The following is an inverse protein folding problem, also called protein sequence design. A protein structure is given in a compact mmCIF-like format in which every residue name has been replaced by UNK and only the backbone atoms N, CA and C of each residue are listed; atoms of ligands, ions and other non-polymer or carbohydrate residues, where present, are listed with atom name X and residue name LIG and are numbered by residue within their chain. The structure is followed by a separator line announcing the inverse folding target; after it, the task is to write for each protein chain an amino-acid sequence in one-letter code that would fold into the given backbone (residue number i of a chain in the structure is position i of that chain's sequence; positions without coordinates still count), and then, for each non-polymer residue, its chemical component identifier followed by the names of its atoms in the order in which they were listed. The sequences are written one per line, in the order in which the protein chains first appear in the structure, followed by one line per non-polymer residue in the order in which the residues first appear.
data_IF_098183387198
#
_entry.id   IF_098183387198
#
_cell.length_a   1.000
_cell.length_b   1.000
_cell.length_c   1.000
_cell.angle_alpha   90.00
_cell.angle_beta   90.00
_cell.angle_gamma   90.00
#
_symmetry.space_group_name_H-M   'P 1'
#
loop_
_entity.id
_entity.type
_entity.pdbx_description
1 polymer ?
#
# COMPACT_ATOMS: atom_id res chain seq x y z
N UNK A 1 21.98 4.38 9.44
CA UNK A 1 21.88 5.27 8.04
C UNK A 1 21.38 6.18 8.08
N UNK A 2 21.73 7.28 7.08
CA UNK A 2 21.38 8.90 7.17
C UNK A 2 21.25 9.01 5.41
N UNK A 3 20.04 9.19 5.38
CA UNK A 3 19.85 9.74 3.75
C UNK A 3 20.00 11.04 3.66
N UNK A 4 21.07 11.28 2.77
CA UNK A 4 21.33 12.64 2.54
C UNK A 4 19.95 13.93 2.02
N UNK A 5 19.85 15.42 1.82
CA UNK A 5 19.12 15.32 1.00
C UNK A 5 19.61 15.89 -0.60
N UNK A 6 19.40 16.60 -1.40
CA UNK A 6 19.35 16.95 -2.71
C UNK A 6 20.72 17.82 -2.56
N UNK A 7 22.21 18.19 -3.28
CA UNK A 7 23.05 19.43 -2.91
C UNK A 7 22.58 20.55 -2.90
N UNK A 8 21.11 20.51 -4.22
CA UNK A 8 20.99 22.04 -4.65
C UNK A 8 19.49 21.64 -4.66
N UNK A 9 18.79 22.59 -4.52
CA UNK A 9 17.25 23.14 -4.72
C UNK A 9 16.88 22.53 -6.05
N UNK A 10 15.91 21.46 -6.11
CA UNK A 10 15.51 20.74 -7.23
C UNK A 10 15.05 21.31 -8.65
N UNK A 11 15.10 21.34 -9.53
CA UNK A 11 14.74 22.02 -10.73
C UNK A 11 13.91 20.89 -11.78
N UNK A 12 12.66 21.45 -11.77
CA UNK A 12 12.19 20.49 -12.91
C UNK A 12 12.95 20.68 -14.46
N UNK A 13 12.46 19.62 -15.07
CA UNK A 13 12.68 19.28 -16.75
C UNK A 13 12.49 20.58 -17.11
N UNK A 14 11.57 21.02 -17.01
CA UNK A 14 11.48 22.55 -17.91
C UNK A 14 12.40 23.41 -16.91
N UNK A 15 13.28 24.09 -16.32
CA UNK A 15 14.22 24.87 -16.00
C UNK A 15 13.51 25.27 -14.20
N UNK A 16 12.37 24.96 -14.09
CA UNK A 16 11.82 25.32 -13.18
C UNK A 16 12.36 24.80 -11.54
N UNK A 17 12.65 26.18 -10.72
CA UNK A 17 13.11 25.41 -9.60
C UNK A 17 12.17 25.28 -8.73
N UNK A 18 11.95 24.53 -7.83
CA UNK A 18 11.05 24.50 -7.05
C UNK A 18 11.38 24.91 -5.20
N UNK A 19 12.36 25.51 -5.21
CA UNK A 19 12.74 26.49 -4.03
C UNK A 19 13.31 25.72 -2.93
N UNK A 20 13.14 24.26 -3.38
CA UNK A 20 13.91 23.68 -2.13
C UNK A 20 14.25 22.00 -2.25
N UNK A 21 15.65 21.85 -1.37
CA UNK A 21 16.32 20.72 -1.45
C UNK A 21 15.18 19.67 -1.07
N UNK A 22 15.73 18.60 -1.80
CA UNK A 22 14.48 17.41 -1.63
C UNK A 22 15.38 15.74 -0.80
N UNK A 23 14.67 14.95 -0.43
CA UNK A 23 14.85 13.83 0.41
C UNK A 23 14.20 12.53 -0.72
N UNK A 24 15.46 11.51 -0.27
CA UNK A 24 15.04 10.40 -0.88
C UNK A 24 14.20 9.51 -0.06
N UNK A 25 13.93 9.56 1.14
CA UNK A 25 12.76 8.89 1.85
C UNK A 25 11.38 8.53 1.80
N UNK A 26 10.98 8.94 0.04
CA UNK A 26 9.83 8.73 -0.27
C UNK A 26 9.56 7.68 -1.05
N UNK A 27 10.72 6.72 -1.31
CA UNK A 27 10.85 5.37 -2.03
C UNK A 27 9.65 4.04 -1.62
N UNK A 28 9.74 3.46 -2.93
CA UNK A 28 8.81 2.33 -2.37
C UNK A 28 9.45 0.88 -2.95
N UNK A 29 9.13 0.00 -1.92
CA UNK A 29 9.29 -1.48 -1.90
C UNK A 29 8.06 -2.21 -2.68
N UNK A 30 8.68 -2.85 -3.31
CA UNK A 30 8.26 -3.71 -4.24
C UNK A 30 8.98 -5.22 -3.73
N UNK A 31 8.60 -6.36 -4.68
CA UNK A 31 8.74 -7.68 -4.23
C UNK A 31 10.55 -7.94 -4.29
N UNK A 32 10.71 -7.60 -5.73
CA UNK A 32 12.13 -7.78 -6.48
C UNK A 32 12.61 -6.16 -6.04
N UNK A 33 12.71 -4.85 -6.24
CA UNK A 33 12.79 -4.04 -6.82
C UNK A 33 12.22 -2.48 -5.64
N UNK A 34 13.18 -1.70 -5.05
CA UNK A 34 12.89 -0.56 -4.48
C UNK A 34 13.04 0.34 -5.40
N UNK A 35 11.93 1.51 -5.72
CA UNK A 35 11.89 2.93 -6.27
C UNK A 35 12.17 3.88 -5.81
N UNK A 36 13.46 4.31 -6.10
CA UNK A 36 13.99 5.85 -5.26
C UNK A 36 13.75 6.48 -5.91
N UNK A 37 13.11 7.76 -5.49
CA UNK A 37 12.95 9.08 -6.37
C UNK A 37 14.37 9.74 -6.31
N UNK A 38 14.52 9.87 -7.72
CA UNK A 38 15.97 11.00 -8.05
C UNK A 38 15.95 12.05 -8.69
N UNK A 39 16.55 13.13 -8.57
CA UNK A 39 16.17 14.79 -9.10
C UNK A 39 17.56 15.22 -9.71
N UNK A 40 18.41 14.03 -10.69
CA UNK A 40 19.27 14.28 -11.34
C UNK A 40 20.43 15.54 -10.35
N UNK A 41 20.65 15.10 -9.58
CA UNK A 41 21.51 15.54 -8.15
C UNK A 41 22.40 14.61 -7.77
N UNK A 42 23.64 15.24 -7.56
CA UNK A 42 25.13 14.31 -7.66
C UNK A 42 24.66 13.49 -6.23
N UNK A 43 23.87 13.61 -4.97
CA UNK A 43 23.52 12.44 -3.83
C UNK A 43 22.11 11.55 -4.41
N UNK A 44 22.11 11.65 -5.86
CA UNK A 44 21.26 10.29 -6.33
C UNK A 44 21.83 8.63 -6.07
N UNK A 45 23.22 9.13 -6.49
CA UNK A 45 23.67 8.00 -6.49
C UNK A 45 24.33 7.02 -4.85
N UNK A 46 24.41 8.14 -4.28
CA UNK A 46 24.84 8.34 -2.97
C UNK A 46 23.27 7.65 -1.93
N UNK A 47 22.08 8.12 -2.41
CA UNK A 47 21.03 7.26 -1.61
C UNK A 47 20.88 6.49 -2.55
N UNK A 48 21.21 5.78 -3.41
CA UNK A 48 20.67 4.70 -4.19
C UNK A 48 21.56 3.83 -3.77
N UNK A 49 23.10 3.95 -3.22
CA UNK A 49 23.67 3.07 -3.08
C UNK A 49 23.09 2.75 -0.88
N UNK A 50 23.18 3.59 -0.55
CA UNK A 50 22.83 3.49 0.92
C UNK A 50 21.77 2.87 0.81
N UNK A 51 20.28 2.88 0.23
CA UNK A 51 19.18 1.97 0.07
C UNK A 51 19.27 0.56 -0.34
N UNK A 52 20.77 0.21 -1.56
CA UNK A 52 20.32 -0.83 -1.57
C UNK A 52 21.50 -2.03 -1.09
N UNK A 53 22.18 -1.05 -0.02
CA UNK A 53 22.97 -1.54 1.33
C UNK A 53 21.63 -2.17 1.87
N UNK A 54 20.52 -1.12 2.53
CA UNK A 54 19.48 -1.55 3.48
C UNK A 54 18.66 -2.73 2.69
N UNK A 55 18.44 -2.80 1.39
CA UNK A 55 17.92 -3.94 0.65
C UNK A 55 18.14 -4.99 0.07
N UNK A 56 19.41 -5.69 0.11
CA UNK A 56 20.33 -6.20 -0.85
C UNK A 56 19.77 -7.66 -1.66
N UNK A 57 18.35 -7.73 -1.52
CA UNK A 57 17.49 -8.91 -1.96
C UNK A 57 16.97 -8.06 -3.10
N UNK A 58 16.93 -6.91 -3.43
CA UNK A 58 16.24 -6.14 -4.15
C UNK A 58 17.01 -5.31 -5.08
N UNK A 59 16.59 -4.84 -6.38
CA UNK A 59 16.90 -3.70 -7.44
C UNK A 59 16.90 -2.85 -6.83
N UNK A 60 17.79 -1.45 -7.12
CA UNK A 60 17.39 -0.22 -6.70
C UNK A 60 17.53 0.36 -8.18
N UNK A 61 16.12 0.94 -8.46
CA UNK A 61 15.72 1.91 -9.73
C UNK A 61 15.52 2.48 -8.99
N UNK A 62 16.56 3.85 -9.59
CA UNK A 62 16.02 5.61 -9.35
C UNK A 62 14.93 6.13 -10.44
N UNK A 63 14.23 7.12 -10.13
CA UNK A 63 12.80 7.28 -10.66
C UNK A 63 13.09 8.66 -11.15
N UNK A 64 12.96 9.35 -11.83
CA UNK A 64 13.29 11.20 -12.03
C UNK A 64 11.92 11.75 -11.37
N UNK A 65 12.06 12.06 -10.18
CA UNK A 65 10.85 12.78 -9.82
C UNK A 65 10.79 14.14 -9.95
N UNK A 66 11.66 14.72 -10.40
CA UNK A 66 11.59 16.50 -10.49
C UNK A 66 10.28 16.93 -10.75
N UNK A 67 9.64 16.44 -11.66
CA UNK A 67 8.20 17.20 -12.12
C UNK A 67 7.22 17.26 -11.61
N UNK A 68 7.49 15.48 -10.10
CA UNK A 68 6.12 15.22 -9.73
C UNK A 68 6.70 15.99 -8.57
N UNK A 69 7.68 16.17 -7.76
CA UNK A 69 8.24 17.11 -6.72
C UNK A 69 7.63 18.46 -7.11
N UNK A 70 7.14 18.78 -7.83
CA UNK A 70 6.80 20.11 -8.12
C UNK A 70 5.34 20.52 -8.46
N UNK A 71 4.64 19.39 -8.08
CA UNK A 71 3.07 19.08 -7.92
C UNK A 71 3.11 18.26 -6.41
N UNK A 72 3.94 18.38 -5.71
CA UNK A 72 3.53 17.71 -4.45
C UNK A 72 3.74 16.35 -4.40
N UNK A 73 4.14 15.53 -5.00
CA UNK A 73 4.39 13.75 -4.84
C UNK A 73 5.46 13.66 -5.36
N UNK A 74 5.69 11.97 -5.16
CA UNK A 74 6.85 11.44 -5.12
C UNK A 74 6.65 10.19 -5.96
N UNK A 75 7.58 9.25 -5.85
CA UNK A 75 7.36 7.95 -6.10
C UNK A 75 5.91 6.88 -5.16
N UNK A 76 6.52 7.17 -4.21
CA UNK A 76 5.23 6.28 -3.26
C UNK A 76 4.24 6.81 -3.21
N UNK A 77 3.86 8.49 -3.45
CA UNK A 77 2.93 8.97 -3.81
C UNK A 77 1.32 8.25 -4.98
N UNK A 78 1.97 7.78 -5.48
CA UNK A 78 1.36 7.68 -7.08
C UNK A 78 1.86 5.80 -6.82
N UNK A 79 1.64 5.28 -5.98
CA UNK A 79 2.07 4.16 -5.67
C UNK A 79 1.59 2.83 -4.55
N UNK A 80 0.47 2.05 -4.93
CA UNK A 80 -0.35 1.17 -4.13
C UNK A 80 0.30 0.07 -4.15
N UNK A 81 0.64 -1.06 -2.78
CA UNK A 81 0.55 -2.35 -2.84
C UNK A 81 -0.40 -2.92 -2.74
N UNK A 82 -0.17 -4.17 -3.44
CA UNK A 82 -1.33 -5.05 -4.24
C UNK A 82 -0.54 -6.05 -3.14
N UNK A 83 -0.71 -6.68 -2.39
CA UNK A 83 -0.19 -8.14 -1.73
C UNK A 83 -0.47 -9.59 -2.69
N UNK A 84 0.18 -10.16 -3.02
CA UNK A 84 0.21 -11.22 -3.34
C UNK A 84 -0.21 -12.25 -2.47
N UNK A 85 -1.31 -12.30 -2.25
CA UNK A 85 -1.81 -13.11 -1.61
C UNK A 85 -2.25 -14.33 -2.12
N UNK A 86 -2.50 -15.56 -2.05
CA UNK A 86 -3.33 -16.79 -2.70
C UNK A 86 -4.42 -16.01 -2.33
N UNK A 87 -5.16 -16.22 -3.35
CA UNK A 87 -6.87 -15.61 -3.50
C UNK A 87 -7.78 -16.88 -2.63
N UNK A 88 -6.92 -17.42 -1.69
CA UNK A 88 -7.37 -17.97 -0.68
C UNK A 88 -7.79 -16.90 0.48
N UNK A 89 -8.79 -15.73 0.00
CA UNK A 89 -9.30 -14.85 0.29
C UNK A 89 -10.90 -15.71 0.83
N UNK A 90 -11.02 -15.04 1.84
CA UNK A 90 -12.25 -15.00 3.01
C UNK A 90 -13.30 -15.27 1.97
N UNK A 91 -13.26 -15.06 0.12
CA UNK A 91 -14.11 -15.80 -0.55
C UNK A 91 -14.21 -17.02 -0.87
N UNK A 92 -12.67 -17.86 -0.75
CA UNK A 92 -12.66 -19.44 -0.56
C UNK A 92 -13.31 -20.39 0.84
N UNK A 93 -13.19 -19.07 1.55
CA UNK A 93 -13.09 -19.95 3.08
C UNK A 93 -14.98 -19.63 3.49
N UNK A 94 -15.76 -18.34 2.34
CA UNK A 94 -16.68 -17.95 2.27
C UNK A 94 -17.52 -19.11 1.59
N UNK A 95 -17.01 -19.97 1.23
CA UNK A 95 -17.40 -20.94 0.80
C UNK A 95 -17.16 -22.35 0.98
N UNK A 96 -16.41 -23.01 2.09
CA UNK A 96 -16.49 -23.82 2.21
C UNK A 96 -17.15 -23.88 4.09
N UNK A 97 -18.59 -23.76 4.43
CA UNK A 97 -19.11 -23.56 5.21
C UNK A 97 -18.81 -25.40 6.06
N UNK A 98 -17.75 -25.26 6.90
CA UNK A 98 -17.38 -26.34 7.86
C UNK A 98 -18.97 -26.56 8.62
N UNK A 99 -20.04 -27.34 8.21
CA UNK A 99 -21.34 -27.45 8.98
C UNK A 99 -21.21 -27.67 10.17
N UNK A 100 -19.78 -27.86 10.87
CA UNK A 100 -19.39 -28.53 12.13
C UNK A 100 -19.03 -27.67 12.64
N UNK A 101 -18.93 -26.03 12.83
CA UNK A 101 -18.34 -25.09 13.71
C UNK A 101 -20.00 -24.21 14.15
N UNK A 102 -20.15 -24.47 15.32
CA UNK A 102 -21.39 -24.30 16.00
C UNK A 102 -21.15 -22.44 15.84
N UNK A 103 -21.78 -21.67 15.47
CA UNK A 103 -21.26 -20.44 15.39
C UNK A 103 -22.33 -19.58 16.20
N UNK A 104 -23.07 -19.85 16.88
CA UNK A 104 -24.07 -19.55 17.61
C UNK A 104 -25.12 -18.92 16.99
N UNK A 105 -26.11 -17.61 17.71
CA UNK A 105 -26.83 -17.52 17.31
C UNK A 105 -26.40 -16.03 16.65
N UNK A 106 -27.03 -15.58 15.38
CA UNK A 106 -26.62 -14.52 14.72
C UNK A 106 -27.20 -12.97 15.53
N UNK A 107 -26.23 -12.11 15.98
CA UNK A 107 -26.86 -10.97 16.18
C UNK A 107 -27.00 -9.89 16.05
N UNK A 108 -26.15 -9.29 14.63
CA UNK A 108 -26.15 -8.55 13.77
C UNK A 108 -25.48 -8.25 12.63
N UNK A 109 -25.73 -7.81 11.28
CA UNK A 109 -24.73 -7.70 10.60
C UNK A 109 -24.37 -6.42 10.16
N UNK A 110 -23.22 -5.94 9.41
CA UNK A 110 -22.50 -5.17 8.99
C UNK A 110 -22.44 -5.20 7.50
N UNK A 111 -21.87 -3.62 6.86
CA UNK A 111 -21.46 -3.77 5.64
C UNK A 111 -19.80 -3.41 6.03
N UNK A 112 -19.45 -3.46 4.90
CA UNK A 112 -17.42 -3.36 5.32
C UNK A 112 -17.30 -2.18 5.13
N UNK A 113 -18.23 -1.39 5.41
CA UNK A 113 -18.08 0.01 6.38
C UNK A 113 -18.15 0.45 7.59
N UNK A 114 -18.84 -1.09 8.36
CA UNK A 114 -19.02 -0.91 9.93
C UNK A 114 -20.45 -0.72 10.31
N UNK A 115 -21.53 -0.32 9.34
CA UNK A 115 -22.15 0.13 9.56
C UNK A 115 -23.49 -1.11 9.39
N UNK A 116 -24.40 -1.22 10.59
CA UNK A 116 -25.41 -2.28 10.78
C UNK A 116 -26.70 -2.33 9.60
N UNK A 117 -26.46 -3.37 9.04
CA UNK A 117 -27.97 -3.43 7.90
C UNK A 117 -28.90 -4.70 8.45
N UNK A 118 -29.83 -4.43 8.12
CA UNK A 118 -31.48 -5.48 8.61
C UNK A 118 -31.41 -5.91 7.53
N UNK A 119 -31.51 -5.61 6.31
CA UNK A 119 -31.48 -6.53 5.18
C UNK A 119 -30.14 -6.50 4.19
N UNK A 120 -29.63 -7.90 4.36
CA UNK A 120 -28.36 -7.84 3.28
C UNK A 120 -28.83 -8.07 1.83
N UNK A 121 -28.14 -7.28 0.94
CA UNK A 121 -28.37 -7.38 -0.74
C UNK A 121 -27.79 -9.03 -1.48
N UNK A 122 -28.31 -9.10 -1.65
CA UNK A 122 -27.75 -10.58 -2.74
C UNK A 122 -26.62 -10.22 -3.42
N UNK A 123 -25.53 -10.83 -3.39
CA UNK A 123 -24.28 -10.65 -4.18
C UNK A 123 -23.40 -9.90 -3.52
N UNK A 124 -23.42 -8.94 -2.43
CA UNK A 124 -22.79 -8.16 -1.38
C UNK A 124 -22.24 -8.88 -0.40
N UNK A 125 -20.78 -8.28 0.15
CA UNK A 125 -20.40 -9.32 1.35
C UNK A 125 -20.16 -8.19 2.33
N UNK A 126 -20.95 -8.97 3.59
CA UNK A 126 -21.42 -8.47 4.92
C UNK A 126 -20.19 -9.00 6.36
N UNK A 127 -20.21 -8.39 7.13
CA UNK A 127 -19.56 -9.13 8.57
C UNK A 127 -21.01 -9.09 9.29
N UNK A 128 -20.88 -10.92 9.69
CA UNK A 128 -21.88 -11.14 10.69
C UNK A 128 -21.33 -11.52 11.80
N UNK A 129 -22.10 -11.02 12.88
CA UNK A 129 -21.54 -11.16 14.24
C UNK A 129 -22.36 -12.45 15.34
N UNK A 130 -21.80 -12.78 15.60
CA UNK A 130 -22.19 -13.81 16.89
C UNK A 130 -22.65 -13.63 18.10
N UNK A 131 -23.22 -14.35 19.16
CA UNK A 131 -23.79 -14.26 20.26
C UNK A 131 -21.96 -14.60 20.98
N UNK A 132 -21.34 -16.00 20.58
CA UNK A 132 -20.28 -16.72 21.07
C UNK A 132 -19.12 -15.53 20.55
N UNK A 133 -19.16 -14.46 20.35
CA UNK A 133 -17.92 -13.24 20.06
C UNK A 133 -17.45 -13.74 18.56
N UNK A 134 -17.84 -14.60 18.02
CA UNK A 134 -17.60 -15.57 16.65
C UNK A 134 -17.98 -13.97 15.53
N UNK A 135 -17.02 -13.99 14.40
CA UNK A 135 -17.23 -12.70 13.86
C UNK A 135 -17.17 -13.93 12.30
N UNK A 136 -18.00 -13.56 11.52
CA UNK A 136 -17.80 -14.43 9.96
C UNK A 136 -18.03 -13.44 8.97
N UNK A 137 -17.51 -12.83 7.98
CA UNK A 137 -17.39 -12.26 6.75
C UNK A 137 -18.29 -13.71 5.84
N UNK A 138 -19.67 -12.51 5.11
CA UNK A 138 -20.30 -13.73 4.60
C UNK A 138 -20.69 -13.06 3.13
N UNK A 139 -20.84 -13.62 2.07
CA UNK A 139 -21.35 -13.05 1.08
C UNK A 139 -23.09 -13.39 1.34
N UNK A 140 -23.74 -12.31 1.09
CA UNK A 140 -24.98 -13.05 0.65
C UNK A 140 -25.99 -13.57 -0.23
N UNK A 141 -26.30 -14.99 -0.35
CA UNK A 141 -26.59 -15.27 -1.31
C UNK A 141 -28.09 -15.40 -1.54
#
# INVERSE_FOLDING_TARGET
HHLPLTVNDVVTTWGQSVGYRSTYTNYYIANTVVLVPNYNDPNDTVANAIIGDLYPNRNVVGIDCRNMLSVGGMVHCVTQQQPIGEINTALNELILIDDSIDLGQLICVYDLSGRRVDCPELGVAYVFHYENGNVKKVLAD
#
